data_IF_386686810864
#
_entry.id   IF_386686810864
#
_cell.length_a   1.000
_cell.length_b   1.000
_cell.length_c   1.000
_cell.angle_alpha   90.00
_cell.angle_beta   90.00
_cell.angle_gamma   90.00
#
_symmetry.space_group_name_H-M   'P 1'
#
loop_
_entity.id
_entity.type
_entity.pdbx_description
1 polymer ?
#
# COMPACT_ATOMS: atom_id res chain seq x y z
N UNK A 1 -39.49 10.60 -55.58
CA UNK A 1 -38.08 11.00 -55.79
C UNK A 1 -38.44 11.33 -57.12
N UNK A 2 -38.15 12.95 -57.53
CA UNK A 2 -38.18 13.34 -58.58
C UNK A 2 -36.91 12.77 -59.18
N UNK A 3 -36.42 12.19 -61.04
CA UNK A 3 -35.08 12.26 -61.76
C UNK A 3 -34.47 12.90 -61.62
N UNK A 4 -33.29 13.15 -61.27
CA UNK A 4 -32.30 14.46 -61.86
C UNK A 4 -32.45 14.08 -62.87
N UNK A 5 -32.42 15.73 -63.95
CA UNK A 5 -31.80 15.61 -65.38
C UNK A 5 -30.38 15.39 -66.20
N UNK A 6 -29.78 15.48 -65.03
CA UNK A 6 -27.81 15.34 -65.09
C UNK A 6 -27.54 13.81 -65.44
N UNK A 7 -28.96 12.72 -65.33
CA UNK A 7 -28.10 11.60 -65.86
C UNK A 7 -26.87 10.99 -64.40
N UNK A 8 -26.98 11.87 -63.23
CA UNK A 8 -26.25 11.05 -62.07
C UNK A 8 -27.02 10.77 -61.01
N UNK A 9 -26.90 9.88 -60.10
CA UNK A 9 -27.55 9.42 -59.17
C UNK A 9 -26.54 9.73 -57.91
N UNK A 10 -26.80 10.32 -57.06
CA UNK A 10 -26.09 10.50 -55.67
C UNK A 10 -27.18 9.36 -54.77
N UNK A 11 -26.28 8.43 -54.33
CA UNK A 11 -27.15 7.60 -53.11
C UNK A 11 -26.38 7.35 -51.97
N UNK A 12 -26.84 7.89 -50.80
CA UNK A 12 -26.08 7.56 -49.49
C UNK A 12 -27.07 6.83 -49.13
N UNK A 13 -26.09 5.98 -48.36
CA UNK A 13 -26.58 4.36 -47.23
C UNK A 13 -26.53 5.53 -45.51
N UNK A 14 -27.31 5.44 -45.46
CA UNK A 14 -26.95 5.85 -43.87
C UNK A 14 -27.00 4.62 -42.74
N UNK A 15 -26.97 3.18 -43.08
CA UNK A 15 -27.09 1.92 -41.87
C UNK A 15 -26.50 1.18 -42.49
N UNK A 16 -25.20 0.94 -42.82
CA UNK A 16 -24.61 -0.34 -43.21
C UNK A 16 -24.10 -1.08 -42.10
N UNK A 17 -24.67 -2.37 -41.82
CA UNK A 17 -24.47 -3.49 -41.19
C UNK A 17 -23.67 -4.56 -41.47
N UNK A 18 -22.31 -4.34 -41.25
CA UNK A 18 -21.86 -5.39 -41.88
C UNK A 18 -21.30 -6.77 -40.65
N UNK A 19 -21.88 -7.99 -41.27
CA UNK A 19 -22.18 -9.15 -40.41
C UNK A 19 -21.18 -10.66 -40.97
N UNK A 20 -19.77 -10.63 -39.78
CA UNK A 20 -18.44 -10.95 -40.10
C UNK A 20 -18.99 -12.10 -39.70
N UNK A 21 -18.02 -13.62 -39.99
CA UNK A 21 -17.93 -14.82 -39.71
C UNK A 21 -17.39 -14.77 -37.96
N UNK A 22 -17.97 -15.67 -37.02
CA UNK A 22 -17.86 -15.70 -35.39
C UNK A 22 -16.01 -15.45 -35.22
N UNK A 23 -15.56 -16.32 -36.20
CA UNK A 23 -13.92 -17.02 -36.42
C UNK A 23 -13.24 -15.35 -36.49
N UNK A 24 -13.85 -14.72 -37.30
CA UNK A 24 -13.10 -12.76 -38.16
C UNK A 24 -13.51 -12.34 -36.55
N UNK A 25 -14.52 -12.05 -36.41
CA UNK A 25 -15.11 -11.22 -35.18
C UNK A 25 -14.11 -11.60 -34.23
N UNK A 26 -13.64 -12.81 -33.66
CA UNK A 26 -12.79 -13.42 -32.15
C UNK A 26 -12.01 -12.76 -32.92
N UNK A 27 -11.31 -12.85 -33.91
CA UNK A 27 -9.43 -12.87 -34.68
C UNK A 27 -9.64 -11.30 -34.38
N UNK A 28 -10.13 -10.15 -34.83
CA UNK A 28 -10.53 -8.73 -34.73
C UNK A 28 -10.35 -8.01 -33.17
N UNK A 29 -11.31 -8.73 -32.69
CA UNK A 29 -11.15 -8.59 -31.20
C UNK A 29 -9.77 -8.99 -30.60
N UNK A 30 -9.26 -9.87 -30.85
CA UNK A 30 -8.08 -9.84 -30.17
C UNK A 30 -6.61 -9.47 -30.77
N UNK A 31 -6.84 -8.76 -32.18
CA UNK A 31 -5.95 -7.91 -32.62
C UNK A 31 -6.32 -6.37 -31.88
N UNK A 32 -7.27 -6.18 -31.99
CA UNK A 32 -7.99 -5.19 -31.46
C UNK A 32 -7.64 -4.59 -30.20
N UNK A 33 -7.36 -5.96 -28.68
CA UNK A 33 -7.46 -5.75 -27.71
C UNK A 33 -5.47 -5.75 -27.78
N UNK A 34 -4.60 -6.70 -28.64
CA UNK A 34 -3.49 -6.47 -28.57
C UNK A 34 -3.17 -4.77 -28.88
N UNK A 35 -3.65 -4.34 -29.75
CA UNK A 35 -2.97 -2.89 -30.11
C UNK A 35 -3.73 -1.90 -29.05
N UNK A 36 -4.56 -1.86 -28.16
CA UNK A 36 -4.99 -1.40 -27.27
C UNK A 36 -4.47 -1.40 -25.76
N UNK A 37 -3.55 -2.73 -26.00
CA UNK A 37 -2.57 -3.30 -24.77
C UNK A 37 -1.09 -2.42 -25.02
N UNK A 38 -0.61 -2.21 -26.27
CA UNK A 38 0.05 -2.12 -26.97
C UNK A 38 0.30 -0.14 -26.96
N UNK A 39 -0.51 0.39 -26.91
CA UNK A 39 -1.41 1.46 -27.15
C UNK A 39 -1.09 2.08 -25.58
N UNK A 40 -1.31 1.21 -24.12
CA UNK A 40 -1.03 1.56 -23.28
C UNK A 40 0.18 1.09 -22.56
N UNK A 41 1.16 0.27 -23.03
CA UNK A 41 2.27 0.03 -22.60
C UNK A 41 3.49 1.19 -23.02
N UNK A 42 3.13 1.55 -24.30
CA UNK A 42 3.80 2.81 -25.23
C UNK A 42 3.88 4.11 -24.33
N UNK A 43 2.39 4.25 -24.10
CA UNK A 43 2.21 5.33 -22.93
C UNK A 43 3.18 5.28 -21.58
N UNK A 44 2.98 4.16 -20.58
CA UNK A 44 3.42 3.74 -19.67
C UNK A 44 4.84 3.83 -19.72
N UNK A 45 5.35 3.16 -21.02
CA UNK A 45 7.10 3.60 -21.26
C UNK A 45 7.07 4.84 -21.54
N UNK A 46 6.37 5.52 -21.99
CA UNK A 46 6.97 6.89 -22.37
C UNK A 46 6.68 8.15 -21.15
N UNK A 47 5.91 7.51 -20.30
CA UNK A 47 6.00 8.19 -18.70
C UNK A 47 6.91 7.74 -17.99
N UNK A 48 7.30 6.91 -17.89
CA UNK A 48 8.67 6.40 -17.24
C UNK A 48 9.87 6.83 -17.99
N UNK A 49 10.13 6.91 -18.75
CA UNK A 49 11.12 8.02 -20.04
C UNK A 49 10.96 9.39 -19.24
N UNK A 50 9.95 9.37 -19.86
CA UNK A 50 9.75 11.25 -19.38
C UNK A 50 10.44 11.37 -17.60
N UNK A 51 9.83 10.92 -17.43
CA UNK A 51 9.85 10.53 -15.36
C UNK A 51 11.63 10.67 -15.40
N UNK A 52 12.60 9.64 -16.03
CA UNK A 52 13.54 10.06 -15.84
C UNK A 52 14.26 10.77 -16.45
N UNK A 53 13.94 11.38 -17.37
CA UNK A 53 14.56 12.75 -18.03
C UNK A 53 14.22 13.79 -17.21
N UNK A 54 13.27 14.13 -16.69
CA UNK A 54 12.72 14.70 -15.42
C UNK A 54 13.30 14.98 -14.32
N UNK A 55 13.33 13.93 -14.05
CA UNK A 55 14.36 13.57 -12.44
C UNK A 55 15.92 14.09 -12.46
N UNK A 56 16.50 13.34 -13.90
CA UNK A 56 17.84 13.00 -14.27
C UNK A 56 18.61 14.85 -14.77
N UNK A 57 17.71 14.94 -15.46
CA UNK A 57 18.26 16.30 -16.31
C UNK A 57 17.49 18.04 -15.99
N UNK A 58 16.63 17.23 -14.86
CA UNK A 58 15.55 18.92 -14.45
C UNK A 58 16.30 19.04 -12.47
N UNK A 59 15.85 17.51 -11.99
CA UNK A 59 15.94 17.73 -10.48
C UNK A 59 17.52 17.28 -10.03
N UNK A 60 17.53 16.38 -10.45
CA UNK A 60 19.03 16.05 -9.89
C UNK A 60 20.32 16.02 -11.00
N UNK A 61 20.35 17.33 -11.87
CA UNK A 61 21.16 17.43 -12.99
C UNK A 61 22.56 18.31 -11.47
N UNK A 62 22.17 18.90 -10.97
CA UNK A 62 22.95 19.62 -9.81
C UNK A 62 22.29 19.67 -8.09
N UNK A 63 23.20 19.85 -7.14
CA UNK A 63 22.80 19.55 -5.92
C UNK A 63 21.39 20.80 -5.61
N UNK A 64 21.59 22.20 -6.36
CA UNK A 64 21.07 22.82 -6.37
C UNK A 64 19.50 23.09 -6.56
N UNK A 65 19.32 22.09 -7.81
CA UNK A 65 17.72 22.02 -7.99
C UNK A 65 17.43 20.83 -7.60
N UNK A 66 18.49 19.84 -6.97
CA UNK A 66 17.58 19.25 -6.26
C UNK A 66 17.14 19.61 -4.95
N UNK A 67 17.83 20.35 -4.11
CA UNK A 67 17.16 21.13 -3.12
C UNK A 67 16.50 22.29 -3.45
N UNK A 68 15.77 23.02 -4.63
CA UNK A 68 14.79 23.32 -5.06
C UNK A 68 13.59 23.04 -5.20
N UNK A 69 13.67 21.60 -5.79
CA UNK A 69 12.84 20.55 -5.75
C UNK A 69 12.51 19.71 -4.57
N UNK A 70 13.15 19.84 -3.82
CA UNK A 70 13.04 18.95 -2.41
C UNK A 70 11.65 20.03 -1.09
N UNK A 71 12.23 21.21 -1.84
CA UNK A 71 11.41 22.74 -1.13
C UNK A 71 10.46 22.43 -1.58
N UNK A 72 10.24 22.43 -2.63
CA UNK A 72 9.40 22.64 -3.48
C UNK A 72 8.00 21.16 -3.38
N UNK A 73 8.36 20.16 -3.01
CA UNK A 73 8.08 18.90 -2.71
C UNK A 73 6.94 18.96 -0.83
N UNK A 74 8.44 19.48 -0.37
CA UNK A 74 8.45 19.22 1.10
C UNK A 74 7.83 20.50 1.62
N UNK A 75 6.70 21.55 1.00
CA UNK A 75 6.06 22.78 1.75
C UNK A 75 7.21 24.02 2.40
N UNK A 76 8.20 24.02 1.53
CA UNK A 76 9.59 24.76 1.71
C UNK A 76 9.83 24.45 3.40
N UNK A 77 10.02 23.32 3.74
CA UNK A 77 10.49 23.65 5.06
C UNK A 77 12.04 22.94 5.37
N UNK A 78 12.83 24.48 5.12
CA UNK A 78 14.17 24.58 4.95
C UNK A 78 15.00 24.29 6.12
N UNK A 79 14.74 24.02 7.14
CA UNK A 79 15.74 23.57 8.51
C UNK A 79 16.13 22.05 7.96
N UNK A 80 14.86 21.15 7.58
CA UNK A 80 15.27 19.82 7.04
C UNK A 80 15.49 19.62 5.61
N UNK A 81 15.47 20.68 5.04
CA UNK A 81 15.85 20.67 3.25
C UNK A 81 17.93 21.11 3.89
N UNK A 82 18.06 21.88 4.65
CA UNK A 82 19.60 21.61 5.39
C UNK A 82 20.20 20.58 6.02
N UNK A 83 19.49 19.90 6.59
CA UNK A 83 19.77 18.71 7.36
C UNK A 83 20.07 17.42 5.88
N UNK A 84 19.10 17.76 5.32
CA UNK A 84 19.27 16.51 3.88
C UNK A 84 20.14 17.20 2.63
N UNK A 85 20.85 18.47 3.36
CA UNK A 85 21.92 18.55 2.15
C UNK A 85 22.45 17.73 1.86
N UNK A 86 23.12 16.99 2.50
CA UNK A 86 24.31 16.34 2.17
C UNK A 86 24.09 15.25 1.28
N UNK A 87 22.82 14.33 2.06
CA UNK A 87 21.81 13.46 1.43
C UNK A 87 21.78 13.82 -0.40
N UNK A 88 21.00 14.91 -0.57
CA UNK A 88 21.04 15.21 -1.70
C UNK A 88 22.03 15.58 -2.81
N UNK A 89 23.10 15.80 -1.90
CA UNK A 89 24.43 16.04 -2.74
C UNK A 89 25.08 14.60 -2.98
N UNK A 90 24.81 13.38 -2.04
CA UNK A 90 25.49 12.31 -2.97
C UNK A 90 24.63 11.68 -3.44
N UNK A 91 23.06 12.01 -3.17
CA UNK A 91 22.01 11.42 -4.26
C UNK A 91 22.75 12.36 -6.19
N UNK A 92 22.84 13.58 -6.18
CA UNK A 92 23.11 14.40 -7.52
C UNK A 92 24.47 13.95 -7.94
N UNK A 93 25.02 13.51 -6.79
CA UNK A 93 26.65 12.83 -7.44
C UNK A 93 26.99 11.24 -7.87
N UNK A 94 25.95 10.71 -7.12
CA UNK A 94 25.99 9.12 -7.89
C UNK A 94 24.92 9.05 -8.58
N UNK A 95 23.97 10.27 -9.37
CA UNK A 95 22.90 10.26 -10.40
C UNK A 95 23.41 10.62 -12.08
N UNK A 96 25.12 11.09 -11.93
CA UNK A 96 25.93 11.82 -13.00
C UNK A 96 27.10 11.18 -12.67
N UNK A 97 27.64 10.00 -11.87
CA UNK A 97 28.94 9.64 -11.73
C UNK A 97 29.55 10.21 -11.62
N UNK A 98 29.84 11.23 -10.66
CA UNK A 98 30.55 12.11 -10.27
C UNK A 98 31.27 12.11 -8.75
N UNK A 99 31.83 12.72 -7.93
CA UNK A 99 32.48 12.74 -7.38
C UNK A 99 31.87 14.26 -6.36
N UNK A 100 31.44 14.20 -4.86
CA UNK A 100 31.02 14.81 -4.04
C UNK A 100 31.51 16.41 -3.68
N UNK A 101 31.12 17.14 -3.48
CA UNK A 101 32.04 18.78 -4.05
C UNK A 101 32.57 18.84 -2.68
N UNK A 102 34.05 18.84 -2.78
CA UNK A 102 34.79 18.85 -1.12
C UNK A 102 34.46 20.07 0.06
N UNK A 103 33.13 21.05 -0.47
CA UNK A 103 32.66 21.71 0.32
C UNK A 103 31.71 20.92 1.11
N UNK A 104 30.74 20.30 0.72
CA UNK A 104 29.69 18.87 0.97
C UNK A 104 30.48 18.06 1.90
N UNK A 105 31.76 17.64 1.61
CA UNK A 105 32.07 16.75 2.37
C UNK A 105 31.93 17.07 3.45
N UNK A 106 32.85 17.55 3.88
CA UNK A 106 32.96 18.86 5.09
C UNK A 106 31.77 18.43 5.95
N UNK A 107 30.67 18.54 5.07
CA UNK A 107 29.07 18.30 5.92
C UNK A 107 28.75 16.92 6.01
N UNK A 108 29.11 15.95 5.45
CA UNK A 108 28.76 14.47 5.61
C UNK A 108 29.96 14.08 6.38
N UNK A 109 31.05 14.41 6.51
CA UNK A 109 31.75 13.94 7.43
C UNK A 109 31.65 14.65 9.21
N UNK A 110 30.54 15.40 9.20
CA UNK A 110 30.41 15.76 10.34
C UNK A 110 28.80 15.36 10.93
N UNK A 111 28.15 14.91 9.84
CA UNK A 111 27.33 13.87 10.66
C UNK A 111 28.01 13.10 11.16
N UNK A 112 27.34 12.83 12.49
CA UNK A 112 27.46 11.24 13.42
C UNK A 112 27.46 10.25 12.39
N UNK A 113 28.51 9.41 12.41
CA UNK A 113 28.33 8.09 11.89
C UNK A 113 27.27 7.45 11.68
N UNK A 114 26.45 7.76 10.66
CA UNK A 114 25.66 6.14 10.48
C UNK A 114 26.51 5.44 9.69
N UNK A 115 26.84 4.25 10.47
CA UNK A 115 27.63 3.49 10.11
C UNK A 115 27.79 3.22 8.50
N UNK A 116 29.43 3.41 8.18
CA UNK A 116 29.76 2.99 7.30
C UNK A 116 29.50 1.40 6.74
N UNK A 117 28.74 1.45 5.18
CA UNK A 117 28.46 0.63 4.44
C UNK A 117 29.30 -0.70 5.41
N UNK A 118 27.98 -2.01 5.75
CA UNK A 118 28.02 -2.76 6.76
C UNK A 118 29.57 -3.83 5.63
N UNK A 119 30.47 -3.73 6.10
CA UNK A 119 31.59 -5.03 6.18
C UNK A 119 31.09 -5.72 7.15
N UNK A 120 30.62 -6.64 7.23
CA UNK A 120 30.45 -7.90 7.81
C UNK A 120 31.19 -7.88 9.17
N UNK A 121 30.78 -7.14 9.89
CA UNK A 121 31.23 -7.35 11.65
C UNK A 121 29.92 -8.02 11.84
N UNK A 122 30.34 -9.51 12.48
CA UNK A 122 29.69 -10.54 13.36
C UNK A 122 29.25 -9.68 14.30
N UNK A 123 28.05 -8.57 14.33
CA UNK A 123 26.94 -9.13 15.57
C UNK A 123 26.98 -9.94 15.84
N UNK A 124 27.08 -9.97 17.43
CA UNK A 124 26.53 -11.18 18.34
C UNK A 124 24.82 -11.23 17.84
N UNK A 125 24.08 -12.52 17.87
CA UNK A 125 23.08 -12.27 17.11
C UNK A 125 22.06 -11.75 17.81
N UNK A 126 21.24 -10.66 17.10
CA UNK A 126 20.41 -9.75 17.09
C UNK A 126 19.26 -10.81 17.38
N UNK A 127 18.12 -10.69 18.21
CA UNK A 127 16.98 -11.84 17.99
C UNK A 127 16.31 -11.58 16.65
N UNK A 128 16.57 -12.50 16.47
CA UNK A 128 15.87 -13.11 14.56
C UNK A 128 15.33 -11.84 14.24
N UNK A 129 15.29 -11.19 13.11
CA UNK A 129 14.29 -10.44 12.19
C UNK A 129 13.08 -11.74 12.54
N UNK A 130 12.41 -11.00 13.03
CA UNK A 130 10.65 -11.89 13.30
C UNK A 130 10.11 -12.09 11.73
N UNK A 131 9.79 -12.52 10.56
CA UNK A 131 9.15 -12.59 9.69
C UNK A 131 7.96 -11.93 10.36
N UNK A 132 7.60 -10.38 9.96
CA UNK A 132 6.64 -9.97 9.75
C UNK A 132 5.42 -10.89 8.82
N UNK A 133 4.53 -11.05 9.54
CA UNK A 133 3.61 -12.01 8.81
C UNK A 133 2.06 -11.24 8.36
N UNK A 134 2.06 -11.11 7.39
CA UNK A 134 0.69 -10.33 6.79
C UNK A 134 -0.20 -9.75 7.46
N UNK A 135 -0.65 -10.93 8.91
CA UNK A 135 -1.63 -10.56 10.07
C UNK A 135 -1.00 -9.69 10.72
N UNK A 136 0.51 -9.51 11.22
CA UNK A 136 1.16 -8.45 11.92
C UNK A 136 0.92 -6.74 11.23
N UNK A 137 0.69 -7.16 9.66
CA UNK A 137 1.17 -5.75 8.99
C UNK A 137 -0.26 -5.09 9.30
N UNK A 138 -1.52 -6.47 9.20
CA UNK A 138 -2.93 -5.76 9.17
C UNK A 138 -3.29 -5.39 11.05
N UNK A 139 -3.05 -6.22 11.66
CA UNK A 139 -2.95 -5.66 13.43
C UNK A 139 -2.29 -4.18 13.25
N UNK A 140 -1.21 -4.30 12.67
CA UNK A 140 -0.42 -2.75 12.84
C UNK A 140 -1.35 -2.29 12.31
N UNK A 141 -2.06 -1.62 10.85
CA UNK A 141 -3.41 -0.79 9.94
C UNK A 141 -4.17 -0.74 11.01
N UNK A 142 -4.70 -2.05 11.68
CA UNK A 142 -5.83 -1.81 12.59
C UNK A 142 -5.89 -0.94 13.77
N UNK A 143 -4.55 -1.06 14.62
CA UNK A 143 -4.07 -0.11 15.25
C UNK A 143 -3.82 1.58 15.68
N UNK A 144 -3.30 1.71 14.17
CA UNK A 144 -3.04 2.83 13.51
C UNK A 144 -4.48 3.38 13.14
N UNK A 145 -5.43 2.60 13.41
CA UNK A 145 -6.98 3.31 12.40
C UNK A 145 -7.79 3.28 13.80
N UNK A 146 -7.16 2.70 15.45
CA UNK A 146 -7.92 3.23 16.30
C UNK A 146 -8.92 2.15 16.73
N UNK A 147 -8.63 1.24 15.91
CA UNK A 147 -9.77 0.06 15.99
C UNK A 147 -9.20 -0.76 17.32
N UNK A 148 -9.85 -0.91 18.40
CA UNK A 148 -9.24 -1.61 19.53
C UNK A 148 -9.66 -3.49 19.44
N UNK A 149 -8.98 -4.04 20.37
CA UNK A 149 -9.35 -5.65 19.91
C UNK A 149 -11.00 -5.50 20.52
N UNK A 150 -11.45 -6.74 19.90
CA UNK A 150 -12.93 -6.50 19.88
C UNK A 150 -14.16 -5.55 18.67
N UNK A 151 -12.66 -5.10 18.35
CA UNK A 151 -13.79 -4.01 16.72
C UNK A 151 -15.05 -4.49 16.45
N UNK A 152 -15.83 -5.09 16.02
CA UNK A 152 -16.60 -5.33 14.83
C UNK A 152 -16.14 -5.43 13.69
N UNK A 153 -15.46 -4.15 13.17
CA UNK A 153 -14.84 -3.55 12.23
C UNK A 153 -13.82 -4.35 11.53
N UNK A 154 -12.98 -4.64 12.70
CA UNK A 154 -11.80 -5.55 12.66
C UNK A 154 -11.99 -6.46 11.50
N UNK A 155 -13.38 -7.19 12.03
CA UNK A 155 -13.93 -8.39 12.08
C UNK A 155 -14.25 -8.59 10.57
N UNK A 156 -15.21 -7.59 10.46
CA UNK A 156 -15.73 -7.24 8.61
C UNK A 156 -14.48 -7.13 7.72
N UNK A 157 -13.99 -6.20 7.78
CA UNK A 157 -12.66 -5.87 6.96
C UNK A 157 -11.71 -6.99 7.30
N UNK A 158 -11.48 -7.98 7.95
CA UNK A 158 -10.15 -8.83 8.00
C UNK A 158 -11.10 -9.99 6.77
N UNK A 159 -12.41 -10.52 7.20
CA UNK A 159 -13.55 -11.07 6.39
C UNK A 159 -13.28 -10.84 4.81
N UNK A 160 -13.31 -9.16 4.31
CA UNK A 160 -13.41 -8.67 3.21
C UNK A 160 -11.64 -9.34 2.70
N UNK A 161 -11.08 -8.70 3.28
CA UNK A 161 -9.50 -8.49 2.69
C UNK A 161 -8.97 -10.06 2.42
N UNK A 162 -9.52 -11.11 3.16
CA UNK A 162 -8.94 -12.75 3.13
C UNK A 162 -10.44 -13.05 1.75
N UNK A 163 -11.15 -12.60 1.43
CA UNK A 163 -11.82 -12.81 0.37
C UNK A 163 -11.69 -12.59 -0.35
N UNK A 164 -10.91 -10.76 -0.99
CA UNK A 164 -10.15 -10.74 -1.82
C UNK A 164 -8.73 -11.54 -1.87
N UNK A 165 -7.87 -11.60 -0.87
CA UNK A 165 -6.80 -12.50 -1.04
C UNK A 165 -7.00 -13.64 -1.45
N UNK A 166 -8.15 -14.63 -1.25
CA UNK A 166 -8.58 -16.11 -1.82
C UNK A 166 -8.68 -16.00 -3.15
N UNK A 167 -9.49 -14.62 -3.92
CA UNK A 167 -9.62 -14.82 -5.56
C UNK A 167 -8.39 -14.25 -6.22
N UNK A 168 -7.22 -14.24 -5.51
CA UNK A 168 -5.83 -13.87 -6.16
C UNK A 168 -5.02 -15.29 -5.62
N UNK A 169 -5.33 -16.76 -5.22
CA UNK A 169 -5.16 -18.06 -5.31
C UNK A 169 -4.09 -18.09 -4.14
N UNK A 170 -4.04 -16.69 -3.15
CA UNK A 170 -3.48 -17.34 -1.71
C UNK A 170 -3.96 -17.50 -0.66
N UNK A 171 -4.59 -18.90 -0.58
CA UNK A 171 -5.36 -19.19 -0.27
C UNK A 171 -4.72 -19.55 1.82
N UNK A 172 -3.58 -19.54 1.75
CA UNK A 172 -3.13 -19.45 3.30
C UNK A 172 -2.92 -18.42 3.94
N UNK A 173 -2.53 -17.63 3.23
CA UNK A 173 -2.61 -16.57 3.88
C UNK A 173 -4.10 -15.62 4.09
N UNK A 174 -4.70 -15.62 3.52
CA UNK A 174 -6.40 -15.59 3.79
C UNK A 174 -7.08 -16.40 5.18
N UNK A 175 -6.36 -17.90 5.17
CA UNK A 175 -6.87 -18.50 6.47
C UNK A 175 -6.02 -17.99 7.92
N UNK A 176 -5.10 -17.47 7.35
CA UNK A 176 -4.16 -17.01 8.59
C UNK A 176 -5.05 -15.34 8.91
N UNK A 177 -5.65 -14.92 8.04
CA UNK A 177 -5.76 -14.04 8.49
C UNK A 177 -7.17 -13.85 9.20
N UNK A 178 -8.44 -14.97 8.76
CA UNK A 178 -9.42 -15.23 8.95
C UNK A 178 -9.26 -16.16 10.66
N UNK A 179 -8.20 -16.64 11.22
CA UNK A 179 -8.17 -17.45 12.00
C UNK A 179 -7.58 -16.40 13.14
N UNK A 180 -6.98 -15.07 12.80
CA UNK A 180 -6.55 -14.33 14.09
C UNK A 180 -7.71 -13.20 14.27
N UNK A 181 -8.93 -12.81 13.59
CA UNK A 181 -9.45 -11.54 13.38
C UNK A 181 -10.98 -12.46 13.21
N UNK A 182 -11.03 -13.48 13.03
CA UNK A 182 -12.83 -14.08 12.87
C UNK A 182 -12.36 -15.30 13.73
N UNK A 183 -12.10 -15.64 14.72
CA UNK A 183 -11.68 -17.08 15.22
C UNK A 183 -13.62 -17.76 15.43
N UNK A 184 -13.23 -18.89 14.94
CA UNK A 184 -14.64 -19.65 14.69
C UNK A 184 -14.85 -19.63 16.39
N UNK A 185 -16.35 -19.56 16.63
CA UNK A 185 -16.49 -19.55 17.88
C UNK A 185 -16.64 -21.10 18.22
N UNK A 186 -15.64 -21.08 19.37
CA UNK A 186 -15.59 -22.40 19.84
C UNK A 186 -16.53 -22.35 21.00
N UNK A 187 -17.43 -23.78 20.77
CA UNK A 187 -18.37 -24.53 21.44
C UNK A 187 -17.71 -24.73 22.81
N UNK A 188 -18.20 -24.06 23.98
CA UNK A 188 -17.98 -24.35 25.23
C UNK A 188 -19.68 -24.64 25.42
N UNK A 189 -19.50 -25.72 25.85
CA UNK A 189 -20.05 -26.95 26.41
C UNK A 189 -20.55 -26.50 27.97
N UNK A 190 -21.88 -25.91 27.73
CA UNK A 190 -22.36 -25.42 28.97
C UNK A 190 -22.58 -26.20 29.60
N UNK A 191 -21.33 -25.83 30.93
CA UNK A 191 -21.55 -26.91 32.15
C UNK A 191 -22.54 -25.94 33.35
N UNK A 192 -24.14 -26.41 33.33
CA UNK A 192 -24.84 -25.95 34.12
C UNK A 192 -24.37 -25.43 35.41
N UNK A 193 -24.71 -23.98 35.69
CA UNK A 193 -24.93 -23.05 37.02
C UNK A 193 -25.56 -24.30 37.89
N UNK A 194 -24.72 -24.07 38.98
CA UNK A 194 -25.44 -24.49 40.13
C UNK A 194 -25.90 -23.13 41.02
N UNK A 195 -26.99 -22.78 41.17
CA UNK A 195 -27.39 -21.57 42.05
C UNK A 195 -27.13 -21.45 43.07
N UNK A 196 -26.92 -20.61 43.22
CA UNK A 196 -26.62 -19.99 44.71
C UNK A 196 -27.74 -20.14 45.92
N UNK A 197 -27.75 -20.84 46.84
CA UNK A 197 -28.78 -20.80 47.50
C UNK A 197 -28.03 -19.50 48.83
N UNK A 198 -28.48 -18.65 48.90
CA UNK A 198 -28.88 -17.90 50.48
C UNK A 198 -29.46 -18.37 50.98
N UNK A 199 -29.36 -18.40 52.70
CA UNK A 199 -30.59 -18.25 53.19
C UNK A 199 -29.78 -18.38 55.00
N UNK A 200 -29.55 -17.55 55.24
CA UNK A 200 -30.76 -16.34 56.33
C UNK A 200 -29.98 -16.76 57.87
N UNK A 201 -29.89 -15.82 58.05
CA UNK A 201 -29.61 -15.52 59.94
C UNK A 201 -30.11 -14.55 60.70
N UNK A 202 -31.09 -15.15 61.51
CA UNK A 202 -31.71 -13.98 62.60
C UNK A 202 -31.07 -13.77 63.66
N UNK A 203 -30.45 -12.02 63.46
CA UNK A 203 -30.89 -11.54 64.66
C UNK A 203 -30.94 -11.48 66.14
N UNK A 204 -30.54 -10.44 66.84
CA UNK A 204 -30.98 -9.93 68.49
C UNK A 204 -30.35 -10.06 69.37
N UNK A 205 -29.18 -9.32 69.96
CA UNK A 205 -29.37 -8.47 71.19
C UNK A 205 -29.94 -8.83 72.27
N UNK A 206 -28.92 -8.69 73.36
CA UNK A 206 -28.97 -7.63 74.14
C UNK A 206 -28.14 -7.91 75.62
N UNK A 207 -27.52 -6.71 75.86
CA UNK A 207 -26.51 -6.61 77.22
C UNK A 207 -27.78 -6.88 78.71
N UNK A 208 -26.90 -7.07 79.55
CA UNK A 208 -27.08 -6.96 80.95
C UNK A 208 -26.22 -6.08 81.69
N UNK A 209 -26.43 -5.52 82.40
CA UNK A 209 -26.08 -4.30 83.77
C UNK A 209 -26.28 -5.17 84.67
N UNK A 210 -25.70 -5.04 86.41
CA UNK A 210 -25.53 -5.92 87.42
C UNK A 210 -26.69 -4.95 88.06
N UNK A 211 -27.09 -5.94 89.04
CA UNK A 211 -27.62 -5.96 90.51
C UNK A 211 -28.13 -6.71 91.19
#
# INVERSE_FOLDING_TARGET
MCPDSTGHLQAMAENINLTLLEQDQERLNRLAKVRKDEAVWEHQRKYEQNKRQYLGNDVLKDTGSAVVWWLAKNDEHVEKTVADLALLAQLTSAANDTDIPERLQNILSQQPGEPAAPEFLEEDPAPTSQERTAVDHLSGFFDAMGFTEGDVRRVMLAKQISDIVKQQNRHETAEDLLRRFDPPATFTPNNGEEPNSHTDAPDETSGAPLA
#
